data_IF_051627965614
#
_entry.id   IF_051627965614
#
_cell.length_a   1.000
_cell.length_b   1.000
_cell.length_c   1.000
_cell.angle_alpha   90.00
_cell.angle_beta   90.00
_cell.angle_gamma   90.00
#
_symmetry.space_group_name_H-M   'P 1'
#
loop_
_entity.id
_entity.type
_entity.pdbx_description
1 polymer ?
#
# COMPACT_ATOMS: atom_id res chain seq x y z
N UNK A 1 -35.38 25.61 -3.61
CA UNK A 1 -33.86 25.25 -3.42
C UNK A 1 -33.69 24.18 -3.71
N UNK A 2 -32.32 24.48 -4.75
CA UNK A 2 -32.04 23.48 -5.30
C UNK A 2 -30.67 23.54 -4.44
N UNK A 3 -30.72 22.75 -3.32
CA UNK A 3 -29.37 22.74 -2.89
C UNK A 3 -28.21 21.38 -3.48
N UNK A 4 -28.11 21.97 -4.47
CA UNK A 4 -26.52 21.30 -4.93
C UNK A 4 -25.83 20.22 -4.25
N UNK A 5 -26.15 19.19 -3.62
CA UNK A 5 -25.12 18.47 -2.94
C UNK A 5 -23.84 18.49 -4.18
N UNK A 6 -22.84 19.75 -3.36
CA UNK A 6 -21.30 19.65 -4.07
C UNK A 6 -21.24 17.57 -3.84
N UNK A 7 -20.95 17.10 -4.75
CA UNK A 7 -20.10 15.98 -5.19
C UNK A 7 -18.44 16.68 -5.39
N UNK A 8 -17.91 16.82 -4.06
CA UNK A 8 -16.75 16.65 -4.27
C UNK A 8 -16.24 15.56 -4.44
N UNK A 9 -15.50 15.45 -5.83
CA UNK A 9 -15.09 14.34 -6.45
C UNK A 9 -13.69 14.06 -5.20
N UNK A 10 -13.19 13.04 -4.65
CA UNK A 10 -12.52 12.82 -3.57
C UNK A 10 -11.24 12.60 -4.85
N UNK A 11 -10.73 14.11 -4.15
CA UNK A 11 -9.10 13.99 -5.38
C UNK A 11 -8.22 12.57 -4.82
N UNK A 12 -7.67 12.47 -6.08
CA UNK A 12 -6.88 10.81 -5.77
C UNK A 12 -6.14 11.06 -3.92
N UNK A 13 -6.38 9.76 -2.95
CA UNK A 13 -5.38 10.05 -1.55
C UNK A 13 -4.23 10.36 -1.82
N UNK A 14 -3.28 11.44 -1.44
CA UNK A 14 -1.97 11.62 -1.65
C UNK A 14 -0.87 10.36 -1.03
N UNK A 15 -0.29 10.26 -2.00
CA UNK A 15 1.06 9.14 -1.82
C UNK A 15 1.67 8.75 -0.30
N UNK A 16 1.19 7.49 0.41
CA UNK A 16 1.75 7.34 1.61
C UNK A 16 3.05 7.68 1.54
N UNK A 17 4.29 8.36 2.17
CA UNK A 17 5.62 8.60 1.65
C UNK A 17 6.40 7.89 3.59
N UNK A 18 7.31 6.58 3.39
CA UNK A 18 7.54 6.49 4.75
C UNK A 18 8.77 7.93 4.90
N UNK A 19 8.78 8.20 6.58
CA UNK A 19 9.52 9.33 7.11
C UNK A 19 8.87 10.57 7.22
N UNK A 20 7.54 10.80 6.44
CA UNK A 20 6.62 11.67 6.67
C UNK A 20 6.94 12.01 8.01
N UNK A 21 6.58 13.73 8.54
CA UNK A 21 6.22 14.28 9.54
C UNK A 21 4.75 14.33 9.71
N UNK A 22 4.46 13.64 10.78
CA UNK A 22 2.95 12.74 11.68
C UNK A 22 2.51 14.15 12.28
N UNK A 23 3.16 14.57 12.86
CA UNK A 23 2.44 15.34 14.02
C UNK A 23 1.39 16.21 13.76
N UNK A 24 0.72 16.84 12.50
CA UNK A 24 -0.37 17.26 11.92
C UNK A 24 -1.19 16.20 11.60
N UNK A 25 -1.26 14.65 11.54
CA UNK A 25 -2.11 14.27 11.38
C UNK A 25 -3.11 13.96 12.40
N UNK A 26 -4.20 13.78 12.36
CA UNK A 26 -5.40 13.10 12.91
C UNK A 26 -5.30 11.78 13.46
N UNK A 27 -6.02 10.83 14.37
CA UNK A 27 -5.79 9.96 14.43
C UNK A 27 -6.16 8.69 13.24
N UNK A 28 -7.26 9.30 13.25
CA UNK A 28 -8.12 8.44 11.60
C UNK A 28 -7.25 8.75 10.91
N UNK A 29 -6.48 9.46 10.17
CA UNK A 29 -5.82 9.47 8.96
C UNK A 29 -4.42 8.93 9.32
N UNK A 30 -3.89 8.49 10.50
CA UNK A 30 -2.65 7.78 10.75
C UNK A 30 -3.53 6.54 11.09
N UNK A 31 -4.56 6.14 11.48
CA UNK A 31 -5.13 4.86 10.98
C UNK A 31 -5.50 4.35 9.40
N UNK A 32 -5.56 5.60 8.97
CA UNK A 32 -5.90 5.27 7.20
C UNK A 32 -4.52 4.83 6.32
N UNK A 33 -3.36 5.80 7.44
CA UNK A 33 -1.83 5.61 6.62
C UNK A 33 -1.47 4.52 6.64
N UNK A 34 -1.62 3.79 8.21
CA UNK A 34 -0.92 2.53 8.71
C UNK A 34 -1.82 1.52 7.92
N UNK A 35 -2.95 1.18 7.61
CA UNK A 35 -3.91 0.29 6.49
C UNK A 35 -3.28 0.33 5.06
N UNK A 36 -2.91 1.47 4.57
CA UNK A 36 -2.33 1.61 3.78
C UNK A 36 -1.37 0.84 3.24
N UNK A 37 -0.15 1.38 4.48
CA UNK A 37 1.04 0.72 4.57
C UNK A 37 0.94 -0.76 4.68
N UNK A 38 0.52 -1.13 5.84
CA UNK A 38 0.26 -2.80 5.63
C UNK A 38 -0.30 -3.58 4.63
N UNK A 39 -1.28 -2.96 3.86
CA UNK A 39 -1.80 -3.41 2.08
C UNK A 39 -0.19 -3.62 1.29
N UNK A 40 0.43 -1.99 1.40
CA UNK A 40 2.06 -2.26 0.47
C UNK A 40 3.07 -3.38 1.19
N UNK A 41 2.84 -4.09 2.42
CA UNK A 41 3.74 -4.85 2.84
C UNK A 41 3.64 -6.00 2.22
N UNK A 42 2.42 -6.35 2.38
CA UNK A 42 1.37 -7.39 2.17
C UNK A 42 1.32 -7.54 0.20
N UNK A 43 1.45 -6.71 -0.31
CA UNK A 43 1.88 -6.76 -1.78
C UNK A 43 2.97 -7.02 -2.08
N UNK A 44 4.52 -6.36 -1.04
CA UNK A 44 5.55 -6.84 -1.56
C UNK A 44 6.03 -8.04 -0.96
N UNK A 45 5.76 -8.89 -0.13
CA UNK A 45 5.81 -9.60 0.28
C UNK A 45 5.27 -10.95 -0.75
N UNK A 46 3.76 -10.84 -0.61
CA UNK A 46 3.65 -11.42 -2.46
C UNK A 46 4.43 -11.58 -3.30
N UNK A 47 4.72 -10.50 -4.05
CA UNK A 47 5.82 -10.72 -5.04
C UNK A 47 7.01 -10.90 -4.24
N UNK A 48 7.79 -10.60 -3.31
CA UNK A 48 9.30 -11.43 -2.92
C UNK A 48 8.98 -12.52 -2.50
N UNK A 49 7.70 -13.34 -2.23
CA UNK A 49 7.57 -14.66 -2.50
C UNK A 49 7.43 -15.26 -3.85
N UNK A 50 6.78 -14.91 -4.20
CA UNK A 50 6.14 -15.14 -5.99
C UNK A 50 7.99 -15.42 -6.21
N UNK A 51 8.93 -14.80 -6.42
CA UNK A 51 10.28 -14.83 -7.12
C UNK A 51 11.37 -15.57 -6.47
N UNK A 52 11.17 -15.83 -5.32
CA UNK A 52 11.65 -16.89 -4.36
C UNK A 52 11.23 -17.74 -4.85
N UNK A 53 9.65 -18.32 -4.87
CA UNK A 53 9.80 -19.27 -5.35
C UNK A 53 10.28 -19.65 -6.98
N UNK A 54 10.06 -18.76 -7.23
CA UNK A 54 10.93 -18.95 -9.15
C UNK A 54 12.29 -19.48 -8.82
N UNK A 55 12.96 -18.82 -7.79
CA UNK A 55 14.38 -18.99 -7.87
C UNK A 55 14.52 -20.43 -7.35
N UNK A 56 13.91 -20.99 -6.14
CA UNK A 56 13.95 -22.52 -6.05
C UNK A 56 13.61 -23.39 -6.83
N UNK A 57 12.55 -23.25 -7.81
CA UNK A 57 12.16 -24.12 -8.95
C UNK A 57 13.46 -24.05 -9.57
N UNK A 58 14.00 -23.15 -10.34
CA UNK A 58 15.15 -22.98 -10.95
C UNK A 58 16.71 -23.29 -10.85
N UNK A 59 16.46 -23.33 -9.37
CA UNK A 59 17.39 -24.08 -8.95
C UNK A 59 17.59 -25.68 -8.49
N UNK A 60 16.36 -25.96 -8.14
CA UNK A 60 15.80 -27.32 -8.47
C UNK A 60 15.97 -27.96 -9.96
N UNK A 61 15.81 -27.65 -11.10
CA UNK A 61 16.29 -27.35 -12.77
C UNK A 61 17.68 -27.49 -12.73
N UNK A 62 18.29 -26.94 -12.27
CA UNK A 62 19.84 -26.86 -12.62
C UNK A 62 20.96 -27.75 -12.01
N UNK A 63 20.26 -28.07 -10.77
CA UNK A 63 21.10 -29.56 -9.91
C UNK A 63 21.19 -30.92 -10.68
N UNK A 64 20.16 -31.21 -11.66
CA UNK A 64 20.36 -32.58 -11.78
C UNK A 64 21.68 -32.64 -12.97
#
# INVERSE_FOLDING_TARGET
MRDEFDSKGSAPAAAVVVGEDLSRLSVDDLTRRIERLTEEISRTEREREARGGVRAAADALFRK
#
